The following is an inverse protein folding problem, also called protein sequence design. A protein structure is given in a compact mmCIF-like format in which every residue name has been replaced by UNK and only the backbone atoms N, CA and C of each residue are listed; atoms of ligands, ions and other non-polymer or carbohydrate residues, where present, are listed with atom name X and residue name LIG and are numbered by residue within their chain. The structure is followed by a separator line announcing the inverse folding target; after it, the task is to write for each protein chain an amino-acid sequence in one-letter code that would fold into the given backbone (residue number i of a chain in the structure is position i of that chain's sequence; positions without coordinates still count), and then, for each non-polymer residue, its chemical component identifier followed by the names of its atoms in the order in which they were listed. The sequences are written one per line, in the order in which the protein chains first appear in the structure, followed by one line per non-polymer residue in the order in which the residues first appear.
data_IF_279297512670
#
_entry.id   IF_279297512670
#
_cell.length_a   1.000
_cell.length_b   1.000
_cell.length_c   1.000
_cell.angle_alpha   90.00
_cell.angle_beta   90.00
_cell.angle_gamma   90.00
#
_symmetry.space_group_name_H-M   'P 1'
#
loop_
_entity.id
_entity.type
_entity.pdbx_description
1 polymer ?
#
# COMPACT_ATOMS: atom_id res chain seq x y z
N UNK A 1 6.13 2.61 -9.53
CA UNK A 1 4.93 3.00 -9.48
C UNK A 1 3.73 2.07 -8.67
N UNK A 2 3.86 0.57 -9.17
CA UNK A 2 2.68 -0.10 -8.58
C UNK A 2 3.37 -0.47 -6.98
N UNK A 3 4.39 -0.06 -6.60
CA UNK A 3 4.53 -0.50 -5.03
C UNK A 3 4.24 0.99 -4.05
N UNK A 4 4.03 2.24 -4.61
CA UNK A 4 3.24 2.79 -3.95
C UNK A 4 2.04 3.15 -3.88
N UNK A 5 1.28 2.60 -5.71
CA UNK A 5 -0.72 2.26 -5.41
C UNK A 5 -1.00 1.23 -4.38
N UNK A 6 -0.12 0.24 -4.44
CA UNK A 6 -0.13 -0.69 -3.25
C UNK A 6 -0.04 -0.34 -1.83
N UNK A 7 0.75 0.39 -1.49
CA UNK A 7 0.63 1.10 -0.40
C UNK A 7 -0.46 2.05 0.18
N UNK A 8 -0.59 2.66 -0.91
CA UNK A 8 -1.48 4.18 -0.67
C UNK A 8 -3.11 2.71 -0.69
N UNK A 9 -3.06 2.00 -1.00
CA UNK A 9 -4.13 0.82 -0.72
C UNK A 9 -4.34 0.26 0.83
N UNK A 10 -3.07 -0.30 0.90
CA UNK A 10 -2.64 -0.84 2.22
C UNK A 10 -3.17 0.36 3.00
N UNK A 11 -2.31 1.53 3.42
CA UNK A 11 -2.77 2.26 4.33
C UNK A 11 -4.43 2.62 4.53
N UNK A 12 -5.18 3.00 3.02
CA UNK A 12 -6.53 3.28 3.18
C UNK A 12 -7.16 2.01 3.55
N UNK A 13 -7.05 0.89 3.44
CA UNK A 13 -7.79 -0.53 3.85
C UNK A 13 -7.54 -0.44 5.52
N UNK A 14 -6.33 -0.39 5.85
CA UNK A 14 -5.82 -0.51 7.50
C UNK A 14 -7.00 0.53 7.89
N UNK A 15 -7.00 1.83 7.73
CA UNK A 15 -7.38 3.45 8.26
C UNK A 15 -8.57 3.16 8.50
N UNK A 16 -9.55 2.39 7.42
CA UNK A 16 -10.69 2.22 7.01
C UNK A 16 -11.97 1.19 7.54
N UNK A 17 -10.69 -0.23 8.02
CA UNK A 17 -11.56 -1.39 8.11
C UNK A 17 -11.17 -1.51 9.41
N UNK A 18 -11.82 -2.42 10.55
CA UNK A 18 -11.56 -3.05 11.69
C UNK A 18 -10.16 -3.68 11.25
N UNK A 19 -10.06 -4.15 12.53
CA UNK A 19 -8.26 -4.86 12.75
C UNK A 19 -8.36 -6.30 12.89
N UNK A 20 -10.02 -6.75 12.52
CA UNK A 20 -10.00 -8.26 12.30
C UNK A 20 -10.02 -8.52 10.82
N UNK A 21 -10.07 -7.86 9.63
CA UNK A 21 -9.96 -7.87 8.23
C UNK A 21 -8.74 -8.14 7.93
N UNK A 22 -7.89 -9.21 6.95
CA UNK A 22 -6.58 -9.26 6.44
C UNK A 22 -6.50 -8.91 5.29
N UNK A 23 -5.67 -8.04 5.09
CA UNK A 23 -5.67 -7.04 3.86
C UNK A 23 -4.42 -8.20 3.10
N UNK A 24 -5.07 -8.86 2.11
CA UNK A 24 -4.09 -9.15 0.88
C UNK A 24 -4.34 -8.08 -0.47
N UNK A 25 -2.99 -7.70 -0.94
CA UNK A 25 -3.06 -7.17 -2.02
C UNK A 25 -2.22 -7.81 -3.37
N UNK A 26 -2.91 -7.93 -4.53
CA UNK A 26 -1.66 -8.44 -5.35
C UNK A 26 -2.15 -7.52 -6.45
N UNK A 27 -1.45 -7.50 -7.43
CA UNK A 27 -1.04 -7.15 -8.94
C UNK A 27 -2.22 -8.15 -9.69
N UNK A 28 -2.87 -7.63 -10.69
CA UNK A 28 -3.60 -8.68 -11.56
C UNK A 28 -2.21 -9.31 -12.37
N UNK A 29 -2.70 -11.12 -12.72
CA UNK A 29 -1.89 -11.71 -13.14
C UNK A 29 -1.48 -11.23 -14.52
N UNK A 30 -0.08 -11.36 -14.94
CA UNK A 30 0.41 -10.88 -15.82
C UNK A 30 0.73 -9.52 -16.49
N UNK A 31 0.34 -8.30 -15.45
CA UNK A 31 0.05 -6.68 -15.67
C UNK A 31 1.34 -6.33 -15.37
N UNK A 32 2.33 -6.90 -14.68
CA UNK A 32 3.74 -5.92 -14.50
C UNK A 32 5.19 -7.30 -14.08
N UNK A 33 6.15 -6.32 -14.82
CA UNK A 33 7.02 -7.70 -15.10
C UNK A 33 7.95 -7.74 -13.96
N UNK A 34 7.37 -7.53 -12.94
CA UNK A 34 7.82 -7.93 -11.55
C UNK A 34 7.10 -8.45 -10.72
N UNK A 35 5.75 -8.42 -10.81
CA UNK A 35 4.34 -8.98 -10.14
C UNK A 35 4.86 -9.75 -9.26
N UNK A 36 5.80 -10.60 -9.22
CA UNK A 36 6.00 -11.80 -7.80
C UNK A 36 6.73 -10.43 -6.76
N UNK A 37 7.56 -10.13 -7.00
CA UNK A 37 8.31 -9.21 -6.07
C UNK A 37 7.12 -8.05 -5.48
N UNK A 38 6.68 -7.57 -5.92
CA UNK A 38 5.77 -6.44 -5.62
C UNK A 38 4.86 -6.97 -4.80
N UNK A 39 4.27 -7.97 -5.23
CA UNK A 39 3.42 -8.53 -4.28
C UNK A 39 4.28 -9.29 -2.99
N UNK A 40 5.09 -9.58 -3.00
CA UNK A 40 6.08 -9.95 -1.83
C UNK A 40 5.96 -8.90 -0.83
N UNK A 41 6.60 -7.52 -1.32
CA UNK A 41 6.88 -6.57 -0.58
C UNK A 41 5.48 -6.01 -0.36
N UNK A 42 4.53 -5.60 -1.08
CA UNK A 42 3.20 -5.16 -0.36
C UNK A 42 2.23 -6.14 0.69
N UNK A 43 3.04 -7.38 0.80
CA UNK A 43 2.80 -8.46 1.70
C UNK A 43 2.95 -8.61 3.12
N UNK A 44 4.15 -8.24 2.79
CA UNK A 44 5.41 -8.25 4.01
C UNK A 44 4.99 -6.90 4.52
N UNK A 45 3.78 -7.01 6.16
CA UNK A 45 3.64 -6.50 6.92
C UNK A 45 4.45 -5.45 7.56
N UNK A 46 6.20 -5.86 8.17
CA UNK A 46 7.23 -5.38 8.55
C UNK A 46 7.72 -4.38 7.30
N UNK A 47 7.77 -4.46 6.22
CA UNK A 47 8.14 -3.53 5.31
C UNK A 47 7.45 -2.39 5.07
N UNK A 48 5.92 -2.79 4.93
CA UNK A 48 5.18 -1.87 4.61
C UNK A 48 5.09 -0.91 5.98
N UNK A 49 5.16 -1.44 7.27
CA UNK A 49 5.45 -0.57 8.08
C UNK A 49 6.78 0.43 8.55
N UNK A 50 8.09 -0.31 7.89
CA UNK A 50 9.18 0.13 7.83
C UNK A 50 8.80 1.41 6.70
N UNK A 51 8.26 1.38 5.84
CA UNK A 51 8.11 2.23 4.27
C UNK A 51 7.47 3.63 5.16
N UNK A 52 6.00 3.28 5.84
CA UNK A 52 5.40 4.25 6.78
C UNK A 52 6.14 5.31 7.29
N UNK A 53 6.62 4.62 8.33
CA UNK A 53 8.60 5.41 9.20
C UNK A 53 8.59 6.24 8.84
N UNK A 54 9.09 6.00 6.68
CA UNK A 54 10.06 7.27 5.96
C UNK A 54 9.08 8.64 5.63
N UNK A 55 9.40 9.50 6.22
CA UNK A 55 8.93 10.55 6.10
C UNK A 55 8.48 10.84 4.76
N UNK A 56 9.41 10.61 3.86
CA UNK A 56 9.36 10.93 2.21
C UNK A 56 8.27 10.03 2.01
N UNK A 57 7.96 8.83 2.16
CA UNK A 57 6.94 8.12 1.65
C UNK A 57 5.67 7.91 2.51
N UNK A 58 5.12 8.73 3.64
CA UNK A 58 4.53 9.16 4.10
C UNK A 58 3.77 10.21 3.94
N UNK A 59 4.52 11.12 3.48
CA UNK A 59 3.84 12.35 2.66
C UNK A 59 3.19 12.47 1.34
N UNK A 60 3.94 11.80 0.41
CA UNK A 60 3.38 11.00 -0.73
C UNK A 60 2.19 10.28 -0.46
N UNK A 61 2.03 9.21 0.30
CA UNK A 61 0.82 8.31 0.79
C UNK A 61 -0.09 9.48 1.22
N UNK A 62 -0.14 10.10 2.23
CA UNK A 62 -0.93 11.10 2.69
C UNK A 62 -1.53 12.02 1.70
N UNK A 63 -0.68 12.21 0.69
CA UNK A 63 -1.01 13.45 -0.59
C UNK A 63 -1.90 12.37 -1.60
N UNK A 64 -1.97 11.18 -2.02
CA UNK A 64 -2.58 10.38 -2.59
C UNK A 64 -3.48 9.87 -1.95
N UNK A 65 -3.61 9.56 -0.13
CA UNK A 65 -4.91 9.50 0.47
C UNK A 65 -5.65 10.88 0.81
N UNK A 66 -5.56 12.42 0.41
CA UNK A 66 -6.23 13.35 0.57
C UNK A 66 -7.48 13.19 0.01
N UNK A 67 -8.73 13.87 1.20
CA UNK A 67 -9.88 13.44 0.59
C UNK A 67 -10.15 14.63 -0.54
N UNK A 68 -10.42 13.79 -1.53
CA UNK A 68 -10.69 14.97 -3.05
C UNK A 68 -12.55 15.62 -2.39
N UNK A 69 -12.77 15.54 -2.12
CA UNK A 69 -14.72 15.91 -1.40
C UNK A 69 -14.25 17.36 -0.39
N UNK A 70 -15.26 18.32 -1.20
CA UNK A 70 -15.40 19.68 -0.08
C UNK A 70 -16.06 18.97 0.43
#
# INVERSE_FOLDING_TARGET
MATIIGLCLRVKLMRSLPSRFKIDIKLAPGSHATEAAVNKQLNDKERVAAALENPNLAEVVAECLAPTYA
#
